data_IF_646897619165
#
_entry.id   IF_646897619165
#
_cell.length_a   1.000
_cell.length_b   1.000
_cell.length_c   1.000
_cell.angle_alpha   90.00
_cell.angle_beta   90.00
_cell.angle_gamma   90.00
#
_symmetry.space_group_name_H-M   'P 1'
#
loop_
_entity.id
_entity.type
_entity.pdbx_description
1 polymer ?
#
# COMPACT_ATOMS: atom_id res chain seq x y z
N UNK A 1 8.94 30.16 9.77
CA UNK A 1 7.98 29.38 9.37
C UNK A 1 8.59 28.33 8.68
N UNK A 2 9.49 27.30 9.00
CA UNK A 2 9.91 26.60 7.86
C UNK A 2 8.61 25.89 6.92
N UNK A 3 8.81 26.32 5.21
CA UNK A 3 7.73 25.90 5.20
C UNK A 3 8.09 23.85 4.60
N UNK A 4 6.86 23.94 4.98
CA UNK A 4 6.83 21.68 4.60
C UNK A 4 7.05 21.67 3.68
N UNK A 5 8.30 21.03 2.99
CA UNK A 5 8.89 20.81 1.67
C UNK A 5 8.06 19.87 0.91
N UNK A 6 6.56 20.61 -0.18
CA UNK A 6 5.99 20.12 -0.78
C UNK A 6 7.04 19.20 -2.05
N UNK A 7 8.06 18.21 -1.91
CA UNK A 7 8.93 17.80 -2.93
C UNK A 7 7.68 16.87 -3.24
N UNK A 8 8.47 16.86 -4.88
CA UNK A 8 7.16 15.98 -5.71
C UNK A 8 7.29 14.57 -5.63
N UNK A 9 8.37 14.27 -4.18
CA UNK A 9 8.59 12.96 -3.92
C UNK A 9 7.56 12.64 -2.76
N UNK A 10 6.97 13.34 -1.83
CA UNK A 10 6.51 13.36 -1.22
C UNK A 10 4.59 13.27 -1.60
N UNK A 11 4.63 14.06 -2.55
CA UNK A 11 3.21 14.25 -3.52
C UNK A 11 2.58 12.43 -3.69
N UNK A 12 4.07 12.26 -4.79
CA UNK A 12 3.85 10.90 -5.36
C UNK A 12 3.45 9.38 -4.37
N UNK A 13 4.39 9.89 -3.32
CA UNK A 13 4.09 9.00 -2.46
C UNK A 13 3.20 8.97 -1.35
N UNK A 14 2.37 9.77 -1.10
CA UNK A 14 0.82 10.22 -0.86
C UNK A 14 -0.66 9.40 -1.84
N UNK A 15 0.07 9.56 -2.94
CA UNK A 15 -0.88 9.12 -4.10
C UNK A 15 -0.63 7.42 -4.36
N UNK A 16 0.05 6.64 -3.87
CA UNK A 16 0.33 5.70 -3.97
C UNK A 16 0.06 5.44 -2.54
N UNK A 17 -0.07 5.82 -0.91
CA UNK A 17 -0.62 5.57 0.17
C UNK A 17 -2.32 5.12 -0.18
N UNK A 18 -2.56 5.95 -0.99
CA UNK A 18 -4.47 6.37 -1.31
C UNK A 18 -4.42 5.15 -2.38
N UNK A 19 -3.63 5.19 -3.10
CA UNK A 19 -3.98 4.43 -3.82
C UNK A 19 -3.98 2.12 -3.29
N UNK A 20 -2.83 2.13 -2.59
CA UNK A 20 -2.35 0.90 -1.55
C UNK A 20 -3.92 0.54 -0.80
N UNK A 21 -4.44 2.25 0.15
CA UNK A 21 -5.36 2.01 1.07
C UNK A 21 -6.73 1.32 0.41
N UNK A 22 -7.14 2.30 -0.94
CA UNK A 22 -8.37 1.76 -1.93
C UNK A 22 -8.42 0.24 -1.91
N UNK A 23 -6.97 0.24 -2.64
CA UNK A 23 -6.93 -1.26 -3.59
C UNK A 23 -7.05 -2.45 -1.97
N UNK A 24 -6.91 -2.28 -0.63
CA UNK A 24 -7.06 -3.52 0.34
C UNK A 24 -8.12 -3.46 0.79
N UNK A 25 -8.94 -1.79 0.99
CA UNK A 25 -10.22 -2.08 1.37
C UNK A 25 -11.29 -2.78 0.53
N UNK A 26 -11.18 -2.47 -1.00
CA UNK A 26 -11.33 -3.26 -1.97
C UNK A 26 -11.61 -4.68 -1.91
N UNK A 27 -10.35 -5.53 -2.10
CA UNK A 27 -9.83 -6.47 -1.71
C UNK A 27 -10.61 -6.90 -0.08
N UNK A 28 -10.26 -6.67 1.06
CA UNK A 28 -10.86 -6.63 1.99
C UNK A 28 -12.52 -7.24 1.87
N UNK A 29 -13.59 -6.11 1.31
CA UNK A 29 -15.09 -6.18 0.97
C UNK A 29 -15.12 -6.94 0.08
N UNK A 30 -14.42 -7.30 -1.15
CA UNK A 30 -15.15 -8.27 -2.00
C UNK A 30 -14.75 -9.77 -1.77
N UNK A 31 -13.63 -9.56 -0.71
CA UNK A 31 -13.55 -10.85 -0.09
C UNK A 31 -15.07 -11.48 1.11
N UNK A 32 -15.34 -10.41 2.07
CA UNK A 32 -16.52 -10.86 2.86
C UNK A 32 -17.58 -10.76 2.15
N UNK A 33 -18.15 -10.07 1.00
CA UNK A 33 -19.20 -10.20 -0.15
C UNK A 33 -19.20 -11.57 -0.58
N UNK A 34 -18.26 -12.43 -0.91
CA UNK A 34 -17.52 -13.35 -1.76
C UNK A 34 -18.36 -14.46 -0.30
N UNK A 35 -17.94 -14.17 0.72
CA UNK A 35 -18.13 -15.45 2.10
C UNK A 35 -19.51 -15.10 2.15
N UNK A 36 -20.76 -13.70 2.09
CA UNK A 36 -21.78 -13.75 2.50
C UNK A 36 -22.59 -14.08 1.96
N UNK A 37 -22.27 -14.04 -0.25
CA UNK A 37 -23.27 -14.51 -1.25
C UNK A 37 -22.23 -15.40 -1.79
N UNK A 38 -22.49 -16.42 -1.83
CA UNK A 38 -21.52 -17.60 -2.51
C UNK A 38 -22.01 -17.97 -4.03
N UNK A 39 -23.28 -17.53 -4.48
CA UNK A 39 -23.95 -17.56 -5.37
C UNK A 39 -24.00 -16.76 -6.53
N UNK A 40 -23.74 -15.28 -6.01
CA UNK A 40 -23.58 -14.41 -6.41
C UNK A 40 -21.59 -14.14 -7.40
N UNK A 41 -21.98 -13.66 -8.64
CA UNK A 41 -21.04 -13.35 -9.54
C UNK A 41 -20.50 -12.06 -9.57
N UNK A 42 -19.37 -11.78 -9.20
CA UNK A 42 -18.67 -10.29 -8.78
C UNK A 42 -18.14 -10.29 -10.38
N UNK A 43 -18.22 -9.59 -10.85
CA UNK A 43 -17.24 -8.56 -11.97
C UNK A 43 -16.07 -8.24 -11.08
N UNK A 44 -14.69 -8.83 -11.32
CA UNK A 44 -13.44 -8.13 -10.79
C UNK A 44 -13.11 -7.08 -11.17
N UNK A 45 -12.61 -6.38 -10.34
CA UNK A 45 -12.30 -4.63 -10.95
C UNK A 45 -10.75 -4.80 -11.47
N UNK A 46 -10.59 -4.09 -12.09
CA UNK A 46 -9.61 -4.03 -13.06
C UNK A 46 -7.89 -3.44 -12.45
N UNK A 47 -8.22 -2.86 -11.09
CA UNK A 47 -7.42 -2.73 -10.27
C UNK A 47 -6.72 -3.87 -9.39
N UNK A 48 -7.46 -4.65 -9.76
CA UNK A 48 -6.61 -5.71 -8.55
C UNK A 48 -5.20 -6.58 -9.67
N UNK A 49 -4.73 -6.03 -10.76
CA UNK A 49 -4.04 -6.30 -11.84
C UNK A 49 -3.71 -5.16 -12.08
N UNK A 50 -2.92 -3.94 -11.64
CA UNK A 50 -2.23 -3.01 -11.95
C UNK A 50 -0.63 -3.32 -11.56
N UNK A 51 -0.16 -3.91 -13.29
CA UNK A 51 1.38 -4.26 -13.06
C UNK A 51 2.01 -3.20 -12.53
N UNK A 52 1.82 -1.97 -12.68
CA UNK A 52 2.50 -0.75 -12.40
C UNK A 52 3.02 -0.71 -11.14
N UNK A 53 2.54 -1.87 -10.07
CA UNK A 53 3.09 -1.74 -8.60
C UNK A 53 3.84 -3.12 -8.43
N UNK A 54 3.96 -4.09 -9.07
CA UNK A 54 4.69 -5.32 -8.96
C UNK A 54 6.21 -4.64 -10.22
N UNK A 55 6.21 -3.52 -10.76
CA UNK A 55 7.34 -3.13 -11.48
C UNK A 55 7.81 -2.01 -10.58
N UNK A 56 7.39 -1.81 -9.08
CA UNK A 56 7.81 -1.13 -7.89
C UNK A 56 8.82 -2.12 -7.24
N UNK A 57 10.11 -1.79 -7.21
CA UNK A 57 11.45 -2.77 -6.63
C UNK A 57 10.87 -2.62 -4.81
N UNK A 58 10.29 -3.46 -4.27
CA UNK A 58 10.44 -3.36 -3.20
C UNK A 58 11.92 -3.10 -2.24
N UNK A 59 12.56 -2.37 -2.34
CA UNK A 59 13.77 -2.25 -1.28
C UNK A 59 13.39 -2.46 0.09
N UNK A 60 13.58 -3.56 0.36
CA UNK A 60 13.82 -4.67 1.25
C UNK A 60 15.08 -3.55 2.51
N UNK A 61 14.51 -2.99 2.72
CA UNK A 61 15.27 -2.43 3.53
C UNK A 61 15.57 -3.00 5.06
N UNK A 62 16.90 -3.79 5.18
CA UNK A 62 16.86 -4.46 6.41
C UNK A 62 17.06 -3.63 8.01
N UNK A 63 16.36 -4.34 8.67
CA UNK A 63 16.16 -3.96 9.85
C UNK A 63 17.50 -4.03 10.61
N UNK A 64 17.92 -2.33 10.88
CA UNK A 64 18.92 -2.49 12.44
C UNK A 64 18.60 -2.95 13.44
N UNK A 65 18.86 -4.12 13.41
CA UNK A 65 18.92 -4.41 15.06
C UNK A 65 19.86 -4.74 16.01
N UNK A 66 20.79 -3.52 15.31
CA UNK A 66 21.57 -3.24 16.05
C UNK A 66 21.09 -2.83 17.79
N UNK A 67 22.19 -3.24 18.58
CA UNK A 67 21.87 -2.66 19.90
C UNK A 67 21.90 -1.46 19.84
N UNK A 68 21.47 -0.74 20.43
CA UNK A 68 21.75 0.70 20.58
C UNK A 68 22.93 1.17 21.57
N UNK A 69 23.51 1.37 21.39
CA UNK A 69 25.05 1.99 21.71
C UNK A 69 24.86 2.12 23.28
N UNK A 70 25.50 1.21 23.87
CA UNK A 70 25.08 1.74 25.84
C UNK A 70 26.16 2.84 26.08
N UNK A 71 25.77 3.73 26.58
CA UNK A 71 26.13 5.39 27.02
C UNK A 71 27.02 4.39 27.74
N UNK A 72 27.92 5.08 28.07
CA UNK A 72 29.14 4.63 29.38
C UNK A 72 29.45 5.55 29.76
#
# INVERSE_FOLDING_TARGET
MVGYKESSKFKLGLQRLGQVSYEYKYQVTLAKFRAKYPNLEVEENLFTSLPEDDDVPIEEVPFDDSPAPSEA
#
